data_IF_299565208187
#
_entry.id   IF_299565208187
#
_cell.length_a   1.000
_cell.length_b   1.000
_cell.length_c   1.000
_cell.angle_alpha   90.00
_cell.angle_beta   90.00
_cell.angle_gamma   90.00
#
_symmetry.space_group_name_H-M   'P 1'
#
loop_
_entity.id
_entity.type
_entity.pdbx_description
1 polymer ?
#
# COMPACT_ATOMS: atom_id res chain seq x y z
N UNK A 1 4.12 -5.39 -32.93
CA UNK A 1 2.95 -5.48 -32.02
C UNK A 1 3.81 -5.50 -30.39
N UNK A 2 4.84 -6.59 -30.79
CA UNK A 2 5.54 -6.14 -29.04
C UNK A 2 5.91 -4.86 -28.47
N UNK A 3 6.44 -4.28 -29.45
CA UNK A 3 7.38 -2.84 -29.14
C UNK A 3 6.01 -2.10 -28.58
N UNK A 4 4.86 -2.10 -29.20
CA UNK A 4 3.62 -1.07 -28.93
C UNK A 4 3.22 -1.65 -27.34
N UNK A 5 3.02 -2.47 -26.92
CA UNK A 5 2.28 -3.16 -26.05
C UNK A 5 3.07 -2.87 -24.50
N UNK A 6 4.74 -2.45 -25.05
CA UNK A 6 5.96 -2.24 -23.92
C UNK A 6 5.88 -1.07 -23.54
N UNK A 7 5.58 0.29 -24.53
CA UNK A 7 5.23 1.36 -24.45
C UNK A 7 3.82 1.71 -23.38
N UNK A 8 2.85 0.96 -23.95
CA UNK A 8 2.25 1.28 -23.54
C UNK A 8 1.72 1.05 -21.83
N UNK A 9 2.54 -0.51 -21.42
CA UNK A 9 3.00 -0.58 -20.19
C UNK A 9 3.34 0.57 -19.39
N UNK A 10 4.68 0.95 -20.14
CA UNK A 10 5.43 1.98 -19.52
C UNK A 10 4.61 3.37 -19.49
N UNK A 11 3.52 3.71 -20.24
CA UNK A 11 2.62 4.78 -20.26
C UNK A 11 2.26 4.37 -18.62
N UNK A 12 1.19 3.30 -18.69
CA UNK A 12 0.43 3.25 -17.52
C UNK A 12 1.35 3.55 -16.14
N UNK A 13 2.67 2.57 -16.00
CA UNK A 13 3.56 2.73 -15.54
C UNK A 13 3.58 4.19 -14.81
N UNK A 14 4.41 4.89 -15.57
CA UNK A 14 4.78 6.36 -15.59
C UNK A 14 3.07 7.63 -14.56
N UNK A 15 2.10 6.93 -15.85
CA UNK A 15 0.56 7.35 -15.03
C UNK A 15 0.16 7.30 -13.91
N UNK A 16 0.50 5.84 -13.53
CA UNK A 16 0.65 5.43 -11.79
C UNK A 16 1.63 6.31 -10.86
N UNK A 17 2.55 6.29 -11.25
CA UNK A 17 3.56 7.04 -10.60
C UNK A 17 3.14 8.43 -10.41
N UNK A 18 2.77 9.34 -11.56
CA UNK A 18 2.73 10.49 -11.55
C UNK A 18 1.33 10.98 -11.00
N UNK A 19 0.11 10.15 -10.80
CA UNK A 19 -1.03 10.77 -10.43
C UNK A 19 -1.51 9.97 -9.42
N UNK A 20 -0.47 9.05 -8.69
CA UNK A 20 -0.78 8.09 -7.45
C UNK A 20 0.37 8.16 -6.66
N UNK A 21 1.62 7.65 -7.13
CA UNK A 21 3.08 8.18 -5.62
C UNK A 21 3.08 9.46 -5.57
N UNK A 22 3.22 10.44 -6.40
CA UNK A 22 3.90 11.61 -6.40
C UNK A 22 2.94 12.50 -5.40
N UNK A 23 1.74 12.51 -5.12
CA UNK A 23 0.57 13.28 -4.21
C UNK A 23 0.21 12.52 -3.40
N UNK A 24 0.94 11.68 -2.79
CA UNK A 24 0.46 10.76 -1.48
C UNK A 24 1.09 11.04 0.03
N UNK A 25 1.82 12.25 -0.19
CA UNK A 25 2.05 13.16 0.63
C UNK A 25 1.34 15.20 0.44
N UNK A 26 0.54 15.31 -0.67
CA UNK A 26 0.13 16.31 -0.61
C UNK A 26 -1.35 16.89 0.35
N UNK A 27 -1.80 16.01 1.35
CA UNK A 27 -2.71 16.79 1.74
C UNK A 27 -2.42 15.67 3.30
N UNK A 28 -2.85 16.74 4.49
CA UNK A 28 -3.30 15.31 5.56
C UNK A 28 -3.59 14.58 5.14
N UNK A 29 -3.86 14.10 7.17
CA UNK A 29 -4.43 12.55 7.03
C UNK A 29 -6.20 12.69 7.20
N UNK A 30 -6.85 11.52 6.38
CA UNK A 30 -8.06 12.00 6.85
C UNK A 30 -8.39 11.16 8.05
N UNK A 31 -9.10 11.94 8.93
CA UNK A 31 -9.80 11.39 10.12
C UNK A 31 -11.05 10.59 9.83
N UNK A 32 -11.25 8.98 10.02
CA UNK A 32 -10.65 8.67 11.65
C UNK A 32 -9.66 7.72 11.12
N UNK A 33 -9.46 7.48 10.12
CA UNK A 33 -8.73 6.62 9.92
C UNK A 33 -7.36 6.48 9.46
N UNK A 34 -6.88 7.16 9.03
CA UNK A 34 -5.57 7.78 8.48
C UNK A 34 -4.54 7.57 9.91
N UNK A 35 -5.48 8.67 10.38
CA UNK A 35 -4.79 9.03 11.49
C UNK A 35 -4.99 8.17 12.69
N UNK A 36 -5.64 6.89 12.98
CA UNK A 36 -5.70 5.93 14.07
C UNK A 36 -4.45 5.03 13.37
N UNK A 37 -4.31 4.41 11.95
CA UNK A 37 -4.21 3.64 11.36
C UNK A 37 -2.29 4.59 11.37
N UNK A 38 -2.03 5.52 11.35
CA UNK A 38 -0.67 6.11 11.40
C UNK A 38 -0.07 6.16 12.83
N UNK A 39 -1.32 6.30 13.52
CA UNK A 39 -0.50 6.75 15.38
C UNK A 39 -0.34 5.45 15.77
N UNK A 40 -1.28 4.31 15.93
CA UNK A 40 -0.96 2.78 16.25
C UNK A 40 0.17 2.23 15.56
N UNK A 41 0.43 2.74 14.26
CA UNK A 41 1.82 1.85 13.51
C UNK A 41 3.09 2.71 14.06
N UNK A 42 3.10 4.10 14.41
CA UNK A 42 4.36 4.47 15.14
C UNK A 42 4.12 4.80 16.38
N UNK A 43 3.39 4.09 17.03
CA UNK A 43 3.41 3.79 18.66
C UNK A 43 4.15 2.32 18.95
N UNK A 44 3.67 1.31 17.21
CA UNK A 44 4.36 -0.13 17.31
C UNK A 44 5.86 0.08 16.86
N UNK A 45 6.09 1.43 16.15
CA UNK A 45 7.68 1.50 15.86
C UNK A 45 8.41 1.47 17.12
N UNK A 46 7.54 2.96 17.74
CA UNK A 46 8.06 3.53 19.29
C UNK A 46 8.54 2.45 20.15
N UNK A 47 7.45 1.63 20.69
CA UNK A 47 7.45 0.69 21.68
C UNK A 47 8.37 -0.68 21.38
N UNK A 48 8.64 -0.91 20.51
CA UNK A 48 8.55 -2.54 19.91
C UNK A 48 7.49 -3.61 20.11
N UNK A 49 6.47 -3.40 20.76
CA UNK A 49 5.51 -3.79 20.64
C UNK A 49 4.77 -4.53 18.99
N UNK A 50 5.24 -5.12 18.45
CA UNK A 50 4.62 -5.42 16.93
C UNK A 50 3.18 -6.62 17.30
N UNK A 51 2.89 -7.45 18.54
CA UNK A 51 2.21 -8.30 18.98
C UNK A 51 0.98 -7.21 18.95
N UNK A 52 0.83 -6.88 19.40
CA UNK A 52 -0.26 -6.08 20.73
C UNK A 52 -0.27 -3.98 20.54
N UNK A 53 -1.84 -4.31 19.15
CA UNK A 53 -1.41 -2.95 18.42
C UNK A 53 -2.00 -1.77 19.86
N UNK A 54 -1.19 -0.95 20.07
CA UNK A 54 -1.83 -0.12 21.23
C UNK A 54 -2.22 1.37 20.14
N UNK A 55 -3.50 1.86 20.87
CA UNK A 55 -3.53 3.69 20.56
C UNK A 55 -3.70 4.68 21.60
N UNK A 56 -3.12 5.53 21.22
CA UNK A 56 -3.04 6.61 22.57
C UNK A 56 -2.49 5.35 24.11
N UNK A 57 -1.96 5.13 24.15
CA UNK A 57 -1.49 3.65 25.37
C UNK A 57 -2.55 2.88 25.62
N UNK A 58 -3.55 2.82 25.23
CA UNK A 58 -4.49 1.48 25.47
C UNK A 58 -4.19 0.55 24.33
N UNK A 59 -4.65 -0.68 24.79
CA UNK A 59 -4.36 -2.19 23.64
C UNK A 59 -5.94 -1.57 22.69
N UNK A 60 -5.76 -1.80 21.66
CA UNK A 60 -6.42 -1.77 20.44
C UNK A 60 -6.93 -3.14 19.46
N UNK A 61 -7.18 -3.88 20.02
CA UNK A 61 -8.03 -5.29 19.12
C UNK A 61 -9.45 -5.34 18.41
N UNK A 62 -9.32 -4.24 17.76
CA UNK A 62 -10.34 -3.97 16.31
C UNK A 62 -10.20 -4.61 15.28
N UNK A 63 -8.76 -4.44 15.04
CA UNK A 63 -8.37 -5.12 13.63
C UNK A 63 -7.17 -6.19 13.98
N UNK A 64 -6.51 -7.49 13.27
CA UNK A 64 -5.67 -7.87 13.13
C UNK A 64 -4.36 -7.00 12.73
N UNK A 65 -3.31 -7.28 13.04
CA UNK A 65 -2.06 -6.51 13.15
C UNK A 65 -1.55 -6.05 12.13
N UNK A 66 -1.58 -6.93 11.26
CA UNK A 66 -0.80 -7.14 9.65
C UNK A 66 -0.96 -5.47 8.80
N UNK A 67 -1.93 -5.11 9.29
CA UNK A 67 -2.51 -3.65 8.28
C UNK A 67 -0.75 -2.81 9.37
N UNK A 68 -0.80 -2.78 10.07
CA UNK A 68 -0.45 -1.91 10.79
C UNK A 68 1.19 -1.93 11.04
N UNK A 69 1.46 -3.15 10.73
CA UNK A 69 3.08 -4.00 10.57
C UNK A 69 3.48 -3.64 9.11
N UNK A 70 2.66 -3.34 7.91
CA UNK A 70 2.73 -3.13 6.54
C UNK A 70 3.36 -1.14 6.44
N UNK A 71 2.08 -0.79 7.79
CA UNK A 71 2.04 0.49 7.74
C UNK A 71 3.36 1.27 8.51
N UNK A 72 3.79 0.51 9.66
CA UNK A 72 4.97 0.56 10.30
C UNK A 72 6.31 0.86 9.56
N UNK A 73 6.39 -0.52 9.19
CA UNK A 73 7.51 -0.91 8.04
C UNK A 73 7.68 0.73 6.77
N UNK A 74 6.41 0.63 6.13
CA UNK A 74 6.22 2.03 5.45
C UNK A 74 6.78 3.64 6.22
N UNK A 75 6.88 3.71 7.08
CA UNK A 75 7.36 4.76 8.35
C UNK A 75 8.74 4.54 8.70
N UNK A 76 8.87 3.50 8.74
CA UNK A 76 10.27 3.13 9.19
C UNK A 76 11.42 3.20 8.02
N UNK A 77 11.03 3.55 6.67
CA UNK A 77 11.43 2.96 5.48
C UNK A 77 11.45 4.31 4.93
N UNK A 78 10.35 5.01 5.10
CA UNK A 78 10.44 6.54 4.27
C UNK A 78 10.22 7.85 5.04
N UNK A 79 10.27 7.40 6.22
CA UNK A 79 10.13 8.32 7.38
C UNK A 79 8.79 8.11 8.37
N UNK A 80 8.26 9.15 9.32
CA UNK A 80 7.32 8.88 9.80
C UNK A 80 6.35 10.17 9.25
N UNK A 81 6.17 10.29 8.54
CA UNK A 81 5.38 11.29 7.29
C UNK A 81 4.35 10.48 7.21
N UNK A 82 3.51 11.70 5.85
CA UNK A 82 2.72 11.41 4.98
C UNK A 82 2.47 10.44 4.08
N UNK A 83 3.48 10.60 3.69
CA UNK A 83 4.10 9.28 2.40
C UNK A 83 4.53 7.98 3.37
N UNK A 84 4.97 8.22 4.12
CA UNK A 84 5.73 6.50 4.46
C UNK A 84 4.72 5.92 5.71
N UNK A 85 2.87 7.06 6.09
CA UNK A 85 2.32 5.77 6.27
C UNK A 85 1.20 5.31 4.82
N UNK A 86 1.53 5.79 3.83
CA UNK A 86 0.83 5.26 2.81
C UNK A 86 1.32 4.70 1.51
N UNK A 87 2.33 4.63 1.64
CA UNK A 87 3.55 4.25 0.64
C UNK A 87 2.98 2.69 0.47
N UNK A 88 2.48 2.36 1.44
CA UNK A 88 2.69 0.27 1.62
C UNK A 88 1.49 0.08 1.05
N UNK A 89 0.45 0.94 1.33
CA UNK A 89 -0.92 0.84 0.67
C UNK A 89 -0.85 1.07 -0.80
N UNK A 90 0.09 1.82 -1.80
CA UNK A 90 -0.02 2.52 -2.63
C UNK A 90 0.46 1.74 -3.52
N UNK A 91 1.69 0.95 -2.98
CA UNK A 91 1.91 -0.13 -3.94
C UNK A 91 1.66 -1.66 -3.63
N UNK A 92 0.49 -1.62 -2.57
CA UNK A 92 -0.26 -3.06 -2.47
C UNK A 92 -1.50 -2.96 -3.61
N UNK A 93 -2.17 -1.58 -3.89
CA UNK A 93 -2.86 -1.26 -5.04
C UNK A 93 -2.21 -1.67 -6.21
N UNK A 94 -0.94 -1.04 -6.65
CA UNK A 94 0.03 -1.64 -7.79
C UNK A 94 -0.20 -2.99 -7.79
N UNK A 95 0.31 -3.71 -7.08
CA UNK A 95 0.33 -5.00 -6.80
C UNK A 95 -0.81 -5.72 -7.17
N UNK A 96 -2.04 -5.66 -6.90
CA UNK A 96 -3.46 -5.87 -6.86
C UNK A 96 -3.56 -5.97 -8.60
N UNK A 97 -3.25 -4.66 -9.26
CA UNK A 97 -3.64 -4.38 -10.77
C UNK A 97 -2.62 -5.84 -11.49
N UNK A 98 -1.65 -5.88 -10.94
CA UNK A 98 -0.49 -7.00 -11.80
C UNK A 98 -1.07 -8.41 -11.93
N UNK A 99 -1.65 -8.37 -10.23
CA UNK A 99 -2.07 -9.78 -10.33
C UNK A 99 -3.00 -10.02 -11.14
N UNK A 100 -3.76 -9.11 -10.81
CA UNK A 100 -5.61 -9.04 -11.39
C UNK A 100 -5.33 -9.33 -13.03
N UNK A 101 -4.39 -8.71 -13.32
CA UNK A 101 -3.79 -8.67 -14.85
C UNK A 101 -3.03 -10.30 -15.16
N UNK A 102 -2.31 -10.83 -14.47
CA UNK A 102 -2.05 -11.79 -14.28
C UNK A 102 -2.97 -12.72 -14.13
N UNK A 103 -3.40 -12.79 -13.89
CA UNK A 103 -4.67 -14.19 -13.49
C UNK A 103 -5.75 -14.12 -14.87
N UNK A 104 -6.14 -12.82 -15.44
CA UNK A 104 -6.65 -12.50 -16.11
C UNK A 104 -6.41 -12.99 -17.58
N UNK A 105 -4.96 -12.62 -17.87
CA UNK A 105 -4.07 -13.32 -18.82
C UNK A 105 -4.39 -15.32 -19.00
N UNK A 106 -4.09 -15.53 -17.59
CA UNK A 106 -3.94 -17.43 -17.10
C UNK A 106 -5.47 -17.70 -17.65
N UNK A 107 -6.52 -16.97 -17.16
CA UNK A 107 -7.52 -17.08 -17.53
C UNK A 107 -8.04 -17.33 -19.00
N UNK A 108 -7.38 -16.18 -19.75
CA UNK A 108 -8.03 -16.23 -21.30
C UNK A 108 -7.12 -17.10 -22.37
N UNK A 109 -5.50 -17.32 -21.99
CA UNK A 109 -4.93 -17.86 -22.66
C UNK A 109 -4.38 -19.42 -22.36
N UNK A 110 -6.01 -20.10 -21.53
CA UNK A 110 -6.04 -21.50 -21.30
C UNK A 110 -6.07 -21.85 -22.61
N UNK A 111 -5.39 -22.94 -23.27
CA UNK A 111 -5.50 -23.63 -24.36
C UNK A 111 -6.17 -24.80 -24.02
N UNK A 112 -6.58 -25.05 -23.52
CA UNK A 112 -8.34 -25.82 -22.82
C UNK A 112 -9.59 -25.42 -23.49
N UNK A 113 -9.63 -24.41 -23.24
CA UNK A 113 -11.00 -23.29 -23.85
C UNK A 113 -11.20 -22.93 -25.30
N UNK A 114 -10.42 -23.12 -25.92
CA UNK A 114 -10.36 -23.61 -27.78
C UNK A 114 -10.34 -24.90 -27.66
#
# INVERSE_FOLDING_TARGET
MIKAEHRNIALLVLAFAAFYLLPLGSHGLWIPDETRYAQISQEMLHSGHWAAPHFMGLRYFEKPAAGYWLIAVGQAIFGENLFGVRIVSALSSGLSVVLAYWLAARMWNDPRKS
#
